data_IF_992374284043
#
_entry.id   IF_992374284043
#
_cell.length_a   1.000
_cell.length_b   1.000
_cell.length_c   1.000
_cell.angle_alpha   90.00
_cell.angle_beta   90.00
_cell.angle_gamma   90.00
#
_symmetry.space_group_name_H-M   'P 1'
#
loop_
_entity.id
_entity.type
_entity.pdbx_description
1 polymer ?
#
# COMPACT_ATOMS: atom_id res chain seq x y z
N UNK A 1 1.38 17.64 16.39
CA UNK A 1 2.48 16.68 15.52
C UNK A 1 0.99 15.37 14.87
N UNK A 2 1.36 14.92 13.12
CA UNK A 2 0.78 14.04 13.05
C UNK A 2 0.78 12.74 14.00
N UNK A 3 -0.07 12.06 14.21
CA UNK A 3 -0.28 10.73 14.95
C UNK A 3 0.82 9.72 13.90
N UNK A 4 1.28 8.86 14.20
CA UNK A 4 1.98 7.62 14.02
C UNK A 4 1.42 6.53 13.47
N UNK A 5 1.05 6.68 12.05
CA UNK A 5 0.16 5.79 11.05
C UNK A 5 0.78 4.07 10.89
N UNK A 6 0.38 3.10 11.85
CA UNK A 6 1.16 2.07 11.51
C UNK A 6 1.39 1.36 9.96
N UNK A 7 2.12 0.26 10.53
CA UNK A 7 2.64 -0.28 9.33
C UNK A 7 2.51 -1.61 9.74
N UNK A 8 2.77 -2.51 8.27
CA UNK A 8 2.51 -4.30 8.30
C UNK A 8 3.64 -4.39 9.39
N UNK A 9 3.50 -6.11 9.52
CA UNK A 9 4.37 -6.18 10.86
C UNK A 9 5.57 -7.03 10.07
N UNK A 10 6.91 -6.72 10.64
CA UNK A 10 8.46 -7.36 9.98
C UNK A 10 8.10 -8.44 9.01
N UNK A 11 7.84 -9.46 10.03
CA UNK A 11 7.24 -10.51 9.80
C UNK A 11 6.55 -11.04 7.82
N UNK A 12 5.81 -9.83 7.83
CA UNK A 12 5.40 -10.00 6.27
C UNK A 12 5.77 -8.72 5.12
N UNK A 13 6.86 -8.29 5.59
CA UNK A 13 7.88 -7.35 4.66
C UNK A 13 9.25 -7.70 4.35
N UNK A 14 9.39 -8.32 5.54
CA UNK A 14 11.02 -9.41 5.41
C UNK A 14 10.78 -10.40 4.78
N UNK A 15 11.65 -10.69 4.17
CA UNK A 15 12.50 -12.24 3.18
C UNK A 15 13.41 -12.42 3.64
N UNK A 16 13.78 -13.74 3.56
CA UNK A 16 14.86 -14.47 3.82
C UNK A 16 15.54 -15.22 2.67
N UNK A 17 16.48 -14.97 2.25
CA UNK A 17 17.41 -16.00 1.40
C UNK A 17 16.82 -16.26 0.06
N UNK A 18 15.12 -15.95 -0.25
CA UNK A 18 14.30 -15.76 -1.59
C UNK A 18 12.95 -15.19 -1.39
N UNK A 19 12.30 -14.16 -2.27
CA UNK A 19 10.98 -13.85 -2.07
C UNK A 19 10.28 -15.38 -2.16
N UNK A 20 9.23 -15.12 -0.91
CA UNK A 20 8.50 -15.80 -0.53
C UNK A 20 7.31 -15.54 0.06
N UNK A 21 6.04 -15.66 -0.18
CA UNK A 21 5.23 -15.36 0.73
C UNK A 21 4.84 -15.94 2.31
N UNK A 22 5.13 -15.30 3.60
CA UNK A 22 5.65 -16.44 4.42
C UNK A 22 3.74 -17.15 4.84
N UNK A 23 4.13 -18.41 5.19
CA UNK A 23 2.98 -18.99 5.80
C UNK A 23 2.42 -17.89 6.55
N UNK A 24 2.81 -17.09 7.82
CA UNK A 24 1.39 -16.21 8.22
C UNK A 24 1.17 -15.15 7.87
N UNK A 25 1.64 -14.80 6.41
CA UNK A 25 0.75 -13.24 5.30
C UNK A 25 -0.60 -13.43 6.04
N UNK A 26 -1.43 -14.36 5.87
CA UNK A 26 -2.69 -13.69 5.82
C UNK A 26 -2.95 -13.52 7.09
N UNK A 27 -2.94 -14.06 7.70
CA UNK A 27 -2.71 -14.19 9.40
C UNK A 27 -2.28 -12.02 9.99
N UNK A 28 -1.10 -12.17 9.45
CA UNK A 28 -0.89 -11.00 9.61
C UNK A 28 -1.48 -9.44 8.91
N UNK A 29 -1.98 -9.68 7.72
CA UNK A 29 -3.05 -9.00 6.60
C UNK A 29 -4.31 -8.99 7.91
N UNK A 30 -4.73 -10.30 8.46
CA UNK A 30 -6.37 -9.75 9.48
C UNK A 30 -5.62 -9.26 10.54
N UNK A 31 -4.40 -9.29 11.20
CA UNK A 31 -4.51 -8.75 12.50
C UNK A 31 -4.02 -7.13 12.25
N UNK A 32 -3.16 -6.61 10.86
CA UNK A 32 -3.37 -5.38 10.53
C UNK A 32 -3.79 -4.51 10.49
N UNK A 33 -5.40 -5.34 9.34
CA UNK A 33 -6.39 -4.61 9.29
C UNK A 33 -6.89 -4.15 10.46
N UNK A 34 -7.37 -4.99 11.74
CA UNK A 34 -7.96 -4.65 13.15
C UNK A 34 -7.07 -3.26 13.63
N UNK A 35 -5.64 -3.49 13.33
CA UNK A 35 -4.67 -2.35 13.81
C UNK A 35 -4.97 -1.33 13.47
N UNK A 36 -5.18 -1.23 12.28
CA UNK A 36 -5.59 0.26 10.99
C UNK A 36 -7.11 0.94 11.34
N UNK A 37 -7.88 0.05 11.16
CA UNK A 37 -9.42 0.22 11.51
C UNK A 37 -9.54 0.74 13.11
N UNK A 38 -8.81 0.40 13.88
CA UNK A 38 -8.67 1.00 15.51
C UNK A 38 -7.87 2.67 15.45
N UNK A 39 -6.55 2.36 14.59
CA UNK A 39 -6.36 3.66 14.32
C UNK A 39 -6.90 4.95 13.76
N UNK A 40 -7.42 4.45 12.44
CA UNK A 40 -8.60 5.23 12.61
C UNK A 40 -9.26 5.75 12.84
N UNK A 41 -10.49 4.80 13.77
CA UNK A 41 -11.52 5.32 14.58
C UNK A 41 -11.23 6.14 15.83
N UNK A 42 -9.75 6.04 16.18
CA UNK A 42 -9.16 6.80 17.17
C UNK A 42 -8.27 8.10 17.38
N UNK A 43 -7.79 8.25 15.76
CA UNK A 43 -7.34 9.02 14.93
C UNK A 43 -8.15 10.69 15.48
N UNK A 44 -7.16 11.30 16.11
CA UNK A 44 -7.78 12.85 16.30
C UNK A 44 -7.85 13.54 15.38
N UNK A 45 -7.82 13.29 14.16
CA UNK A 45 -8.75 14.14 12.94
C UNK A 45 -9.23 13.00 12.12
N UNK A 46 -10.31 13.46 11.25
CA UNK A 46 -10.38 12.21 10.16
C UNK A 46 -11.15 11.33 10.29
N UNK A 47 -11.83 10.87 11.82
CA UNK A 47 -11.84 10.19 12.25
C UNK A 47 -12.76 8.74 11.26
N UNK A 48 -12.67 7.56 10.88
CA UNK A 48 -13.34 6.79 9.34
C UNK A 48 -13.31 5.51 9.86
N UNK A 49 -14.10 4.36 9.16
CA UNK A 49 -14.42 3.27 9.83
C UNK A 49 -13.53 2.94 8.04
N UNK A 50 -12.34 2.44 8.38
CA UNK A 50 -11.22 2.56 7.19
C UNK A 50 -10.72 0.88 7.65
N UNK A 51 -10.50 -0.22 6.41
CA UNK A 51 -9.89 -1.32 6.06
C UNK A 51 -9.09 -1.51 4.88
N UNK A 52 -8.09 -2.26 5.20
CA UNK A 52 -6.82 -2.49 3.79
C UNK A 52 -7.63 -2.36 2.65
N UNK A 53 -9.09 -3.39 2.59
CA UNK A 53 -9.51 -3.85 1.43
C UNK A 53 -10.21 -2.54 1.20
N UNK A 54 -10.60 -1.84 1.77
CA UNK A 54 -10.90 -0.14 1.25
C UNK A 54 -9.67 0.32 0.48
N UNK A 55 -8.44 0.56 1.42
CA UNK A 55 -7.31 1.16 1.28
C UNK A 55 -6.74 0.79 -0.23
N UNK A 56 -6.43 -0.90 -0.38
CA UNK A 56 -6.25 -1.25 -2.00
C UNK A 56 -7.11 -1.07 -2.90
N UNK A 57 -9.05 -0.90 -2.97
CA UNK A 57 -9.57 -0.77 -4.00
C UNK A 57 -9.27 0.84 -4.13
N UNK A 58 -9.37 1.58 -3.42
CA UNK A 58 -8.50 3.54 -3.95
C UNK A 58 -7.50 3.47 -4.34
N UNK A 59 -6.16 2.63 -4.04
CA UNK A 59 -5.10 2.55 -4.62
C UNK A 59 -4.88 1.99 -6.16
N UNK A 60 -5.58 0.60 -6.54
CA UNK A 60 -6.56 0.36 -8.11
C UNK A 60 -6.52 1.18 -8.62
N UNK A 61 -7.83 2.06 -8.01
CA UNK A 61 -8.70 2.78 -8.92
C UNK A 61 -7.76 4.08 -9.53
N UNK A 62 -6.43 4.46 -8.35
CA UNK A 62 -6.08 5.63 -8.61
C UNK A 62 -5.12 5.39 -9.74
N UNK A 63 -4.86 4.05 -10.28
CA UNK A 63 -3.88 4.24 -11.52
C UNK A 63 -4.58 4.30 -12.58
N UNK A 64 -5.74 4.34 -12.58
CA UNK A 64 -6.26 4.82 -14.16
C UNK A 64 -6.04 6.58 -14.57
N UNK A 65 -6.38 7.08 -12.92
CA UNK A 65 -6.11 8.49 -13.06
C UNK A 65 -4.30 8.79 -13.11
N UNK A 66 -3.29 8.04 -13.17
CA UNK A 66 -2.42 7.90 -13.40
C UNK A 66 -2.01 7.34 -15.05
N UNK A 67 -2.73 6.80 -16.29
CA UNK A 67 -2.48 6.57 -17.45
C UNK A 67 -1.29 7.67 -18.13
N UNK A 68 -1.67 8.20 -17.66
CA UNK A 68 -0.20 9.61 -18.68
C UNK A 68 1.02 9.81 -18.43
N UNK A 69 1.52 9.09 -17.33
CA UNK A 69 2.65 9.25 -16.28
C UNK A 69 3.85 8.53 -17.49
N UNK A 70 3.02 7.21 -17.75
CA UNK A 70 3.59 6.96 -18.50
C UNK A 70 4.51 7.13 -19.98
N UNK A 71 3.65 7.94 -20.27
CA UNK A 71 3.74 8.71 -21.69
C UNK A 71 4.35 10.51 -21.41
N UNK A 72 4.20 10.93 -20.08
CA UNK A 72 5.35 12.11 -19.78
C UNK A 72 6.76 11.59 -19.21
N UNK A 73 6.78 10.23 -18.84
CA UNK A 73 8.27 9.26 -18.78
C UNK A 73 8.68 9.67 -19.89
N UNK A 74 8.02 9.21 -20.82
CA UNK A 74 8.75 8.65 -22.11
C UNK A 74 9.04 9.89 -22.94
N UNK A 75 8.52 11.17 -22.34
CA UNK A 75 8.48 12.24 -23.43
C UNK A 75 9.77 13.65 -22.65
N UNK A 76 9.90 12.80 -21.17
CA UNK A 76 11.41 13.00 -20.57
C UNK A 76 12.42 12.65 -20.96
N UNK A 77 12.32 12.10 -21.65
CA UNK A 77 13.54 10.44 -22.33
C UNK A 77 13.81 9.05 -21.28
N UNK A 78 12.86 9.79 -20.03
CA UNK A 78 12.65 8.11 -19.42
C UNK A 78 12.23 6.63 -20.05
N UNK A 79 12.97 5.85 -19.13
CA UNK A 79 12.15 3.77 -20.07
C UNK A 79 12.60 4.02 -21.26
N UNK A 80 13.55 4.14 -21.82
CA UNK A 80 13.95 4.16 -23.38
C UNK A 80 13.80 2.86 -24.08
N UNK A 81 14.25 2.20 -23.21
CA UNK A 81 13.93 0.43 -23.83
C UNK A 81 12.40 -0.08 -23.75
N UNK A 82 11.31 0.95 -23.32
CA UNK A 82 10.15 0.03 -24.18
C UNK A 82 9.53 1.40 -25.42
N UNK A 83 10.26 2.01 -25.92
CA UNK A 83 10.36 2.06 -27.53
C UNK A 83 10.56 1.37 -28.78
N UNK A 84 10.83 0.54 -28.40
CA UNK A 84 10.60 -1.03 -29.44
C UNK A 84 9.68 -1.66 -29.36
#
# INVERSE_FOLDING_TARGET
MPEVKPRLGLSAVLFKDQYAEPTTYQDELTRFDGVLNQYYQHRSSHARTEHLAHMTAEATHSAAKRREFLNIARRQGFLPELDH
#
